data_IF_882930683193
#
_entry.id   IF_882930683193
#
_cell.length_a   1.000
_cell.length_b   1.000
_cell.length_c   1.000
_cell.angle_alpha   90.00
_cell.angle_beta   90.00
_cell.angle_gamma   90.00
#
_symmetry.space_group_name_H-M   'P 1'
#
loop_
_entity.id
_entity.type
_entity.pdbx_description
1 polymer ?
#
# COMPACT_ATOMS: atom_id res chain seq x y z
N UNK A 1 6.60 2.03 48.86
CA UNK A 1 6.61 2.89 47.77
C UNK A 1 6.71 1.67 46.19
N UNK A 2 7.10 0.67 46.81
CA UNK A 2 6.57 -0.11 45.32
C UNK A 2 5.78 -0.17 44.72
N UNK A 3 4.32 -0.30 45.42
CA UNK A 3 2.85 -0.37 44.79
C UNK A 3 2.74 0.97 43.77
N UNK A 4 3.15 2.16 44.39
CA UNK A 4 2.60 2.81 43.33
C UNK A 4 3.83 3.31 41.73
N UNK A 5 4.87 2.64 41.87
CA UNK A 5 5.75 2.35 40.39
C UNK A 5 5.03 1.73 40.00
N UNK A 6 4.65 0.34 40.26
CA UNK A 6 4.10 -0.58 39.72
C UNK A 6 3.12 -0.41 38.77
N UNK A 7 2.11 0.36 39.83
CA UNK A 7 0.75 1.09 39.05
C UNK A 7 1.31 2.19 37.78
N UNK A 8 2.14 2.98 37.67
CA UNK A 8 2.75 3.67 37.09
C UNK A 8 3.22 3.05 35.41
N UNK A 9 3.90 1.83 36.23
CA UNK A 9 4.66 0.80 35.24
C UNK A 9 2.81 0.53 34.31
N UNK A 10 1.98 -0.26 34.90
CA UNK A 10 0.60 -0.84 34.40
C UNK A 10 0.44 0.84 33.63
N UNK A 11 0.21 1.51 33.78
CA UNK A 11 -0.80 3.02 32.79
C UNK A 11 0.48 2.89 31.70
N UNK A 12 1.67 3.08 31.98
CA UNK A 12 2.57 3.09 30.59
C UNK A 12 2.37 2.21 29.50
N UNK A 13 2.17 0.94 29.81
CA UNK A 13 1.88 -0.47 28.96
C UNK A 13 0.72 -0.38 28.54
N UNK A 14 -0.67 0.08 29.41
CA UNK A 14 -1.60 -0.04 28.49
C UNK A 14 -2.51 1.12 27.57
N UNK A 15 -1.29 2.15 27.92
CA UNK A 15 -1.08 3.54 26.43
C UNK A 15 -1.09 2.55 25.20
N UNK A 16 0.26 1.69 24.97
CA UNK A 16 0.72 1.27 23.59
C UNK A 16 -0.72 0.67 23.07
N UNK A 17 -1.59 -0.01 23.70
CA UNK A 17 -2.49 -0.56 23.29
C UNK A 17 -3.49 -0.20 22.25
N UNK A 18 -3.71 1.11 22.28
CA UNK A 18 -4.64 1.97 21.73
C UNK A 18 -4.24 2.81 20.25
N UNK A 19 -2.42 2.36 20.21
CA UNK A 19 -1.80 2.81 19.16
C UNK A 19 -1.76 1.67 17.95
N UNK A 20 -2.79 0.72 18.04
CA UNK A 20 -2.81 -0.55 16.65
C UNK A 20 -3.89 0.39 15.65
N UNK A 21 -2.61 0.75 15.07
CA UNK A 21 -3.29 1.73 13.64
C UNK A 21 -3.74 0.74 12.81
N UNK A 22 -4.97 0.43 11.82
CA UNK A 22 -5.45 -0.97 10.75
C UNK A 22 -4.56 -0.46 9.71
N UNK A 23 -4.66 0.94 9.27
CA UNK A 23 -3.80 1.25 8.24
C UNK A 23 -1.66 1.31 8.29
N UNK A 24 -1.67 1.14 7.61
CA UNK A 24 -0.35 0.87 7.76
C UNK A 24 0.11 1.88 6.66
N UNK A 25 1.73 2.20 6.42
CA UNK A 25 1.94 3.20 5.66
C UNK A 25 2.48 2.45 4.08
N UNK A 26 2.32 2.41 3.20
CA UNK A 26 3.19 2.01 1.98
C UNK A 26 4.38 1.55 2.10
N UNK A 27 5.43 2.38 3.07
CA UNK A 27 7.02 1.89 3.36
C UNK A 27 6.80 0.56 4.31
N UNK A 28 5.75 0.56 4.75
CA UNK A 28 5.82 -0.66 5.70
C UNK A 28 5.25 -1.89 4.38
N UNK A 29 5.10 -2.01 3.23
CA UNK A 29 4.41 -2.82 2.35
C UNK A 29 5.24 -4.01 2.59
N UNK A 30 7.10 -3.98 2.82
CA UNK A 30 7.44 -4.79 3.00
C UNK A 30 7.52 -5.65 4.18
N UNK A 31 6.88 -5.43 4.68
CA UNK A 31 6.93 -5.96 5.94
C UNK A 31 5.27 -7.47 6.15
N UNK A 32 4.44 -7.08 4.92
CA UNK A 32 3.24 -8.19 4.60
C UNK A 32 3.90 -8.65 3.11
N UNK A 33 5.09 -8.94 3.12
CA UNK A 33 5.08 -9.99 1.61
C UNK A 33 4.64 -11.32 1.77
N UNK A 34 4.05 -12.03 0.99
CA UNK A 34 3.43 -13.48 1.06
C UNK A 34 1.60 -13.52 1.78
N UNK A 35 1.31 -12.12 2.24
CA UNK A 35 -0.09 -11.84 2.91
C UNK A 35 -0.98 -11.47 1.88
N UNK A 36 -2.11 -11.76 2.00
CA UNK A 36 -3.17 -10.50 1.34
C UNK A 36 -3.35 -9.28 2.57
N UNK A 37 -3.67 -8.06 0.95
CA UNK A 37 -3.74 -6.94 2.03
C UNK A 37 -4.45 -5.92 1.41
N UNK A 38 -5.31 -5.18 1.90
CA UNK A 38 -6.00 -4.18 1.13
C UNK A 38 -5.19 -3.35 1.17
N UNK A 39 -5.13 -2.51 0.09
CA UNK A 39 -4.84 -0.77 -0.31
C UNK A 39 -5.51 -0.21 -0.43
N UNK A 40 -5.58 1.10 0.48
CA UNK A 40 -6.16 1.94 -0.21
C UNK A 40 -4.97 3.53 -0.61
N UNK A 41 -4.94 4.55 -2.04
CA UNK A 41 -4.58 5.23 -1.88
C UNK A 41 -5.08 6.12 -3.13
N UNK A 42 -4.57 6.92 -3.54
CA UNK A 42 -4.92 7.47 -4.83
C UNK A 42 -3.91 7.31 -5.71
N UNK A 43 -4.70 7.16 -7.23
CA UNK A 43 -4.21 6.44 -8.49
C UNK A 43 -3.33 8.20 -9.10
N UNK A 44 -2.15 7.67 -9.24
CA UNK A 44 -1.39 9.18 -9.69
C UNK A 44 -1.04 9.15 -11.14
N UNK A 45 -0.53 7.52 -11.56
CA UNK A 45 -0.15 7.38 -12.98
C UNK A 45 -0.56 5.82 -12.85
N UNK A 46 -0.69 5.12 -14.97
CA UNK A 46 -1.27 3.94 -15.19
C UNK A 46 -0.01 3.80 -15.93
N UNK A 47 0.29 2.49 -16.16
CA UNK A 47 1.21 2.20 -17.52
C UNK A 47 0.96 0.75 -17.91
N UNK A 48 0.84 0.64 -19.33
CA UNK A 48 0.43 -0.79 -20.18
C UNK A 48 1.61 -1.55 -20.37
N UNK A 49 2.22 -1.99 -20.20
CA UNK A 49 3.21 -2.81 -20.92
C UNK A 49 2.33 -4.13 -21.54
N UNK A 50 3.60 -4.19 -22.69
CA UNK A 50 3.07 -5.93 -23.59
C UNK A 50 4.24 -6.08 -24.11
N UNK A 51 4.66 -7.02 -23.52
CA UNK A 51 5.32 -8.11 -23.70
C UNK A 51 5.58 -9.68 -24.43
N UNK A 52 5.54 -9.50 -25.92
CA UNK A 52 5.56 -11.23 -25.88
C UNK A 52 3.97 -11.32 -26.26
N UNK A 53 2.62 -10.13 -26.37
CA UNK A 53 1.48 -10.85 -26.06
C UNK A 53 1.07 -10.88 -24.56
N UNK A 54 1.75 -10.97 -23.32
CA UNK A 54 1.81 -10.66 -22.28
C UNK A 54 1.05 -9.52 -21.49
N UNK A 55 0.29 -8.99 -21.00
CA UNK A 55 -0.22 -7.83 -20.89
C UNK A 55 0.30 -7.33 -19.38
N UNK A 56 0.62 -6.26 -18.65
CA UNK A 56 0.66 -6.09 -17.54
C UNK A 56 0.64 -4.31 -17.09
N UNK A 57 -0.41 -4.35 -16.38
CA UNK A 57 -0.70 -2.88 -16.42
C UNK A 57 -0.28 -2.69 -14.72
N UNK A 58 0.78 -1.48 -14.83
CA UNK A 58 1.01 -0.93 -13.37
C UNK A 58 0.59 0.05 -13.31
N UNK A 59 0.37 -0.07 -11.74
CA UNK A 59 -0.65 0.92 -11.31
C UNK A 59 -0.18 1.69 -9.55
N UNK A 60 0.77 3.02 -10.16
CA UNK A 60 1.50 3.79 -9.25
C UNK A 60 0.53 4.66 -8.66
N UNK A 61 0.51 4.51 -7.07
CA UNK A 61 -0.50 5.64 -6.16
C UNK A 61 0.61 6.01 -5.54
N UNK A 62 0.11 7.21 -4.75
CA UNK A 62 -0.04 8.53 -3.59
C UNK A 62 1.03 9.58 -4.76
N UNK A 63 2.06 9.14 -5.25
CA UNK A 63 3.30 9.66 -6.04
C UNK A 63 3.51 9.07 -7.34
N UNK A 64 3.47 10.22 -8.40
CA UNK A 64 4.18 9.61 -10.15
C UNK A 64 5.41 8.65 -9.86
N UNK A 65 5.82 7.93 -10.49
CA UNK A 65 7.47 7.52 -10.72
C UNK A 65 8.55 8.54 -11.25
N UNK A 66 9.49 8.31 -10.55
CA UNK A 66 10.15 7.42 -9.93
C UNK A 66 9.79 7.71 -8.58
N UNK A 67 9.24 8.75 -7.85
CA UNK A 67 9.29 8.56 -6.17
C UNK A 67 7.75 7.43 -5.56
N UNK A 68 7.29 7.29 -6.07
CA UNK A 68 6.17 6.20 -5.61
C UNK A 68 6.51 5.42 -4.62
N UNK A 69 6.11 5.49 -3.46
CA UNK A 69 6.24 4.48 -2.28
C UNK A 69 5.24 2.62 -2.88
N UNK A 70 4.71 2.95 -3.80
CA UNK A 70 4.02 1.55 -4.25
C UNK A 70 3.63 1.68 -5.80
N UNK A 71 3.32 0.16 -6.25
CA UNK A 71 3.32 -0.03 -7.19
C UNK A 71 2.46 -1.07 -7.46
N UNK A 72 1.19 -0.84 -7.86
CA UNK A 72 0.06 -2.25 -8.00
C UNK A 72 0.46 -2.58 -9.14
N UNK A 73 0.96 -4.23 -9.86
CA UNK A 73 1.17 -5.09 -11.22
C UNK A 73 0.12 -5.43 -11.30
N UNK A 74 -0.97 -5.85 -12.50
CA UNK A 74 -2.01 -6.72 -12.73
C UNK A 74 -1.66 -7.24 -14.26
N UNK A 75 -1.49 -8.49 -13.79
CA UNK A 75 -1.24 -9.78 -14.93
C UNK A 75 -2.35 -9.42 -15.93
N UNK A 76 -2.42 -10.26 -16.99
CA UNK A 76 -3.37 -10.00 -18.24
C UNK A 76 -4.58 -10.56 -17.84
N UNK A 77 -5.06 -11.85 -16.80
CA UNK A 77 -6.15 -12.05 -16.29
C UNK A 77 -6.77 -11.49 -15.02
N UNK A 78 -6.35 -10.33 -14.33
CA UNK A 78 -6.68 -9.03 -13.83
C UNK A 78 -7.11 -7.67 -14.23
N UNK A 79 -6.49 -7.83 -15.63
CA UNK A 79 -6.32 -6.59 -16.25
C UNK A 79 -7.95 -6.97 -17.17
N UNK A 80 -7.98 -7.96 -17.49
CA UNK A 80 -8.95 -8.17 -18.52
C UNK A 80 -10.64 -8.21 -17.59
N UNK A 81 -10.56 -8.46 -16.24
CA UNK A 81 -11.26 -8.71 -15.62
C UNK A 81 -11.93 -7.47 -14.99
N UNK A 82 -11.13 -6.06 -14.53
CA UNK A 82 -11.33 -5.04 -14.34
C UNK A 82 -11.72 -3.71 -15.06
N UNK A 83 -11.47 -4.18 -16.34
CA UNK A 83 -11.57 -3.60 -18.10
C UNK A 83 -11.46 -2.04 -17.78
N UNK A 84 -10.04 -1.98 -16.79
CA UNK A 84 -9.04 -0.93 -16.20
C UNK A 84 -8.80 -0.22 -17.99
N UNK A 85 -9.71 0.92 -18.40
CA UNK A 85 -8.97 1.52 -19.46
C UNK A 85 -7.57 2.46 -18.29
N UNK A 86 -6.22 2.62 -19.70
CA UNK A 86 -5.16 3.06 -19.21
C UNK A 86 -5.19 4.83 -19.68
N UNK A 87 -5.64 5.60 -18.39
CA UNK A 87 -6.07 7.00 -18.55
C UNK A 87 -5.13 7.76 -17.70
N UNK A 88 -4.13 8.16 -17.85
CA UNK A 88 -3.79 9.64 -17.43
C UNK A 88 -2.40 9.93 -18.05
N UNK A 89 -2.02 10.07 -19.64
CA UNK A 89 -0.82 10.95 -19.69
C UNK A 89 -1.19 12.34 -19.86
N UNK A 90 -1.58 12.71 -18.63
CA UNK A 90 -1.26 14.56 -18.73
C UNK A 90 0.31 14.79 -18.92
N UNK A 91 0.95 15.19 -20.06
CA UNK A 91 1.46 15.47 -20.49
C UNK A 91 1.21 17.29 -19.70
N UNK A 92 2.05 18.18 -18.88
CA UNK A 92 2.06 19.17 -19.32
C UNK A 92 3.70 19.74 -19.48
#
# INVERSE_FOLDING_TARGET
MYKKTITFLFLIIGINSFAQNDTLKAEQAKNYLGKEVIIKGYITSTRLFDKDGKKTFLINLDKRYPENPLTVELYDAAYKALNLKAEIEERI
#
